data_IF_102890436671
#
_entry.id   IF_102890436671
#
_cell.length_a   1.000
_cell.length_b   1.000
_cell.length_c   1.000
_cell.angle_alpha   90.00
_cell.angle_beta   90.00
_cell.angle_gamma   90.00
#
_symmetry.space_group_name_H-M   'P 1'
#
loop_
_entity.id
_entity.type
_entity.pdbx_description
1 polymer ?
#
# COMPACT_ATOMS: atom_id res chain seq x y z
N UNK A 1 -13.33 -8.89 2.29
CA UNK A 1 -12.73 -7.81 2.90
C UNK A 1 -13.42 -6.69 2.46
N UNK A 2 -13.98 -5.51 3.35
CA UNK A 2 -14.32 -4.69 3.25
C UNK A 2 -13.58 -3.29 3.60
N UNK A 3 -13.63 -2.46 2.66
CA UNK A 3 -12.92 -0.95 2.64
C UNK A 3 -13.74 -0.16 2.73
N UNK A 4 -13.82 0.76 3.92
CA UNK A 4 -14.69 1.62 4.16
C UNK A 4 -13.41 3.36 4.04
N UNK A 5 -14.11 4.20 3.74
CA UNK A 5 -13.12 5.64 3.14
C UNK A 5 -14.00 6.82 3.65
N UNK A 6 -13.87 7.82 4.83
CA UNK A 6 -14.40 8.67 5.17
C UNK A 6 -13.30 9.97 4.26
N UNK A 7 -14.19 10.42 3.73
CA UNK A 7 -13.51 11.27 2.65
C UNK A 7 -14.85 12.69 2.69
N UNK A 8 -13.94 13.79 2.18
CA UNK A 8 -15.00 14.79 1.39
C UNK A 8 -14.63 14.93 -0.04
N UNK A 9 -13.90 13.79 -0.72
CA UNK A 9 -13.66 13.70 -2.18
C UNK A 9 -14.57 12.21 -2.32
N UNK A 10 -15.21 11.63 -2.46
CA UNK A 10 -15.75 10.36 -2.87
C UNK A 10 -15.73 9.62 -4.24
N UNK A 11 -15.77 11.12 -5.06
CA UNK A 11 -15.61 10.69 -6.69
C UNK A 11 -14.35 10.41 -7.24
N UNK A 12 -13.22 10.94 -6.13
CA UNK A 12 -11.73 10.53 -5.99
C UNK A 12 -11.47 9.36 -6.09
N UNK A 13 -11.71 8.44 -4.62
CA UNK A 13 -11.81 7.50 -4.16
C UNK A 13 -12.06 6.45 -5.29
N UNK A 14 -13.74 6.69 -6.29
CA UNK A 14 -14.52 5.64 -6.74
C UNK A 14 -13.61 5.63 -8.21
N UNK A 15 -13.11 6.63 -8.57
CA UNK A 15 -12.98 6.86 -10.28
C UNK A 15 -11.34 6.31 -10.34
N UNK A 16 -10.19 5.81 -8.98
CA UNK A 16 -9.58 5.32 -8.93
C UNK A 16 -9.50 3.97 -8.64
N UNK A 17 -10.26 3.64 -7.62
CA UNK A 17 -10.27 2.49 -7.42
C UNK A 17 -11.21 1.62 -8.32
N UNK A 18 -12.16 1.90 -9.17
CA UNK A 18 -12.98 1.08 -9.59
C UNK A 18 -12.79 0.59 -11.33
N UNK A 19 -11.46 1.11 -11.61
CA UNK A 19 -10.53 0.29 -12.53
C UNK A 19 -9.76 -0.82 -12.48
N UNK A 20 -8.85 -1.21 -13.28
CA UNK A 20 -7.96 -1.97 -13.66
C UNK A 20 -8.57 -3.80 -12.93
N UNK A 21 -7.39 -4.00 -12.03
CA UNK A 21 -7.32 -4.80 -11.02
C UNK A 21 -8.24 -4.91 -9.77
N UNK A 22 -8.47 -3.54 -9.33
CA UNK A 22 -9.56 -3.46 -8.31
C UNK A 22 -10.98 -3.54 -8.51
N UNK A 23 -10.57 -3.10 -9.59
CA UNK A 23 -12.45 -2.60 -10.22
C UNK A 23 -13.15 -4.13 -10.38
N UNK A 24 -11.93 -5.36 -11.20
CA UNK A 24 -12.49 -6.37 -10.93
C UNK A 24 -12.70 -7.09 -10.27
N UNK A 25 -12.06 -6.56 -9.04
CA UNK A 25 -12.34 -7.35 -7.63
C UNK A 25 -12.94 -7.27 -7.22
N UNK A 26 -13.55 -5.40 -6.98
CA UNK A 26 -14.92 -5.08 -6.50
C UNK A 26 -16.29 -5.72 -7.48
N UNK A 27 -15.80 -6.28 -8.19
CA UNK A 27 -17.08 -6.32 -9.83
C UNK A 27 -17.03 -7.82 -9.39
N UNK A 28 -16.34 -8.30 -8.49
CA UNK A 28 -16.31 -10.33 -8.56
C UNK A 28 -16.19 -10.59 -7.59
N UNK A 29 -17.02 -9.11 -6.17
CA UNK A 29 -17.32 -9.47 -5.22
C UNK A 29 -16.09 -9.94 -4.33
N UNK A 30 -14.95 -9.91 -3.96
CA UNK A 30 -13.70 -10.62 -3.48
C UNK A 30 -13.13 -9.32 -2.49
N UNK A 31 -13.29 -7.77 -2.78
CA UNK A 31 -13.40 -6.87 -1.72
C UNK A 31 -14.55 -6.07 -1.69
N UNK A 32 -14.96 -4.81 -1.11
CA UNK A 32 -16.08 -4.81 -1.25
C UNK A 32 -15.34 -3.15 -0.81
N UNK A 33 -16.11 -1.62 -1.34
CA UNK A 33 -15.38 -0.77 -0.91
C UNK A 33 -16.83 -0.06 -0.62
N UNK A 34 -16.74 0.81 0.33
CA UNK A 34 -18.09 1.73 0.59
C UNK A 34 -17.23 3.49 0.67
N UNK A 35 -17.53 4.09 -0.08
CA UNK A 35 -17.08 5.27 0.08
C UNK A 35 -18.17 6.33 0.93
N UNK A 36 -18.18 7.36 1.89
CA UNK A 36 -18.65 8.23 2.66
C UNK A 36 -17.98 9.25 2.86
N UNK A 37 -19.21 10.62 2.25
CA UNK A 37 -18.61 11.63 2.28
C UNK A 37 -18.80 12.06 3.52
N UNK A 38 -18.10 12.70 4.37
CA UNK A 38 -17.98 13.40 5.67
C UNK A 38 -19.06 14.27 5.80
N UNK A 39 -18.87 15.53 4.38
CA UNK A 39 -20.32 16.39 4.46
C UNK A 39 -21.39 15.73 5.03
N UNK A 40 -22.27 14.52 4.42
CA UNK A 40 -23.61 14.17 4.57
C UNK A 40 -24.34 14.08 6.11
N UNK A 41 -23.03 13.92 7.32
CA UNK A 41 -23.22 13.68 8.32
C UNK A 41 -23.21 15.65 8.96
N UNK A 42 -22.74 16.56 8.41
CA UNK A 42 -22.34 18.24 9.01
C UNK A 42 -24.30 18.57 9.03
N UNK A 43 -24.54 18.79 10.60
CA UNK A 43 -25.49 19.29 10.68
C UNK A 43 -25.95 20.88 10.21
N UNK A 44 -24.90 21.66 9.60
CA UNK A 44 -24.40 23.14 9.57
C UNK A 44 -25.21 22.48 8.24
N UNK A 45 -26.17 24.13 7.28
CA UNK A 45 -27.27 24.19 6.54
C UNK A 45 -26.18 24.37 5.42
N UNK A 46 -24.73 24.39 5.14
CA UNK A 46 -23.99 24.88 4.25
C UNK A 46 -23.41 23.54 4.31
N UNK A 47 -23.33 22.78 4.67
CA UNK A 47 -22.70 21.24 5.12
C UNK A 47 -21.13 21.82 5.15
N UNK A 48 -20.83 22.98 6.12
CA UNK A 48 -19.26 22.94 6.35
C UNK A 48 -19.10 21.74 7.31
N UNK A 49 -17.89 21.19 7.32
CA UNK A 49 -17.07 20.27 8.23
C UNK A 49 -15.61 20.58 8.77
N UNK A 50 -15.81 21.70 8.49
CA UNK A 50 -14.31 22.51 9.35
C UNK A 50 -14.43 23.95 10.20
N UNK A 51 -13.60 24.72 10.91
CA UNK A 51 -13.66 25.55 11.45
C UNK A 51 -12.26 25.85 11.43
N UNK A 52 -12.44 27.14 12.32
CA UNK A 52 -10.87 28.07 12.26
C UNK A 52 -10.08 26.96 13.32
N UNK A 53 -8.81 26.80 13.82
CA UNK A 53 -8.21 26.64 14.49
C UNK A 53 -7.70 27.28 16.28
N UNK A 54 -8.44 26.43 17.29
CA UNK A 54 -8.15 27.15 18.86
C UNK A 54 -6.80 27.53 18.87
N UNK A 55 -6.35 29.02 18.87
CA UNK A 55 -5.21 29.73 19.32
C UNK A 55 -4.53 30.61 18.04
N UNK A 56 -5.83 30.47 16.73
CA UNK A 56 -5.06 31.14 15.49
C UNK A 56 -4.45 30.77 14.75
N UNK A 57 -4.07 31.06 13.91
CA UNK A 57 -3.63 30.36 12.22
C UNK A 57 -4.14 30.11 11.08
N UNK A 58 -3.16 29.90 10.02
CA UNK A 58 -3.85 29.89 8.87
C UNK A 58 -4.68 28.88 8.48
N UNK A 59 -5.42 28.76 7.32
CA UNK A 59 -6.53 27.46 7.19
C UNK A 59 -7.16 26.93 8.12
N UNK A 60 -8.09 25.87 7.94
CA UNK A 60 -9.45 25.33 8.57
C UNK A 60 -8.93 23.90 8.96
N UNK A 61 -9.17 23.28 10.35
CA UNK A 61 -9.33 22.77 10.60
C UNK A 61 -10.75 21.12 10.81
N UNK A 62 -10.68 20.12 10.36
CA UNK A 62 -11.79 19.34 10.52
C UNK A 62 -12.73 18.86 11.62
N UNK A 63 -14.17 19.72 11.53
CA UNK A 63 -14.48 19.45 12.75
C UNK A 63 -14.42 17.57 13.33
N UNK A 64 -14.75 17.26 14.38
CA UNK A 64 -15.08 16.05 15.14
C UNK A 64 -16.10 15.36 14.69
N UNK A 65 -17.64 15.81 15.11
CA UNK A 65 -19.08 15.91 14.98
C UNK A 65 -19.28 14.89 13.64
N UNK A 66 -19.07 15.84 12.85
CA UNK A 66 -19.25 15.18 11.05
C UNK A 66 -18.33 13.92 10.89
N UNK A 67 -17.39 13.66 11.24
CA UNK A 67 -16.56 12.71 11.42
C UNK A 67 -16.86 11.82 12.32
N UNK A 68 -17.50 11.96 13.30
CA UNK A 68 -17.54 10.58 14.21
C UNK A 68 -19.00 10.50 13.81
N UNK A 69 -19.84 10.91 13.33
CA UNK A 69 -20.86 10.58 12.95
C UNK A 69 -20.85 9.78 12.13
N UNK A 70 -20.44 9.93 11.03
CA UNK A 70 -19.53 8.52 9.79
C UNK A 70 -19.37 7.62 10.24
N UNK A 71 -18.44 7.54 10.40
CA UNK A 71 -17.79 6.71 11.49
C UNK A 71 -18.82 5.56 12.56
N UNK A 72 -19.55 5.81 13.25
CA UNK A 72 -20.77 5.88 13.89
C UNK A 72 -21.83 4.89 13.08
N UNK A 73 -21.94 5.73 11.79
CA UNK A 73 -23.29 4.53 10.88
C UNK A 73 -22.57 3.96 9.82
N UNK A 74 -21.28 3.84 9.73
CA UNK A 74 -20.43 2.70 9.47
C UNK A 74 -19.95 1.93 10.37
N UNK A 75 -19.95 1.98 11.60
CA UNK A 75 -19.80 0.33 12.40
C UNK A 75 -20.94 -0.06 13.59
N UNK A 76 -22.09 0.75 13.09
CA UNK A 76 -23.26 0.34 14.08
C UNK A 76 -23.52 -0.50 13.69
N UNK A 77 -23.22 -1.77 12.77
CA UNK A 77 -23.47 -2.84 12.55
C UNK A 77 -22.52 -4.09 12.69
N UNK A 78 -21.27 -3.62 12.73
CA UNK A 78 -20.07 -4.22 12.57
C UNK A 78 -20.36 -5.47 14.26
N UNK A 79 -20.21 -5.89 14.65
CA UNK A 79 -19.71 -7.31 15.25
C UNK A 79 -18.36 -6.85 16.08
N UNK A 80 -17.56 -6.51 15.73
CA UNK A 80 -15.85 -6.39 16.16
C UNK A 80 -15.54 -4.82 15.80
N UNK A 81 -14.94 -4.18 16.63
CA UNK A 81 -14.32 -2.70 16.32
C UNK A 81 -13.15 -3.15 15.16
N UNK A 82 -13.59 -2.11 14.37
CA UNK A 82 -12.84 -2.29 12.94
C UNK A 82 -11.37 -1.58 13.29
N UNK A 83 -10.33 -1.54 12.39
CA UNK A 83 -8.97 -1.18 12.88
C UNK A 83 -9.49 0.31 12.19
N UNK A 84 -8.79 1.94 11.94
CA UNK A 84 -9.48 2.75 11.69
C UNK A 84 -7.74 3.40 11.12
N UNK A 85 -7.66 3.62 9.95
CA UNK A 85 -6.26 3.94 9.66
C UNK A 85 -6.51 5.68 9.05
N UNK A 86 -5.32 6.28 9.79
CA UNK A 86 -5.46 7.52 9.69
C UNK A 86 -4.57 8.09 8.94
N UNK A 87 -4.57 8.43 7.61
CA UNK A 87 -3.70 8.94 6.86
C UNK A 87 -2.38 10.00 6.87
N UNK A 88 -1.54 10.11 7.42
CA UNK A 88 -1.11 11.24 8.07
C UNK A 88 0.60 11.37 8.11
N UNK A 89 1.72 12.22 7.24
CA UNK A 89 2.83 12.34 7.45
C UNK A 89 3.53 12.07 9.01
N UNK A 90 2.19 12.13 9.57
CA UNK A 90 3.36 11.99 11.28
C UNK A 90 3.08 10.30 11.72
N UNK A 91 2.49 9.07 10.64
CA UNK A 91 2.27 8.12 10.88
C UNK A 91 3.58 6.73 10.70
N UNK A 92 3.58 6.14 10.86
CA UNK A 92 4.77 4.96 10.59
C UNK A 92 4.37 4.48 8.58
N UNK A 93 5.87 4.48 8.28
CA UNK A 93 5.76 4.41 7.37
C UNK A 93 4.97 2.95 6.34
N UNK A 94 4.12 3.02 5.35
CA UNK A 94 3.73 1.87 5.20
C UNK A 94 4.46 1.14 4.20
N UNK A 95 3.94 0.01 4.84
CA UNK A 95 5.19 -1.34 4.03
C UNK A 95 3.92 -2.46 3.90
N UNK A 96 5.13 -3.39 2.85
CA UNK A 96 4.66 -5.09 2.80
C UNK A 96 3.81 -5.43 3.98
N UNK A 97 5.02 -5.51 5.23
CA UNK A 97 4.06 -6.39 5.70
C UNK A 97 3.41 -5.46 6.62
N UNK A 98 2.77 -4.61 6.83
CA UNK A 98 1.79 -3.91 6.98
C UNK A 98 0.29 -4.22 6.36
N UNK A 99 0.87 -4.15 4.74
CA UNK A 99 -0.72 -4.24 4.03
C UNK A 99 -0.45 -6.40 4.32
N UNK A 100 0.43 -6.91 4.59
CA UNK A 100 -0.16 -8.13 4.84
C UNK A 100 -0.84 -8.40 6.10
N UNK A 101 -0.37 -7.35 7.44
CA UNK A 101 -1.10 -7.37 8.49
C UNK A 101 -3.10 -7.15 8.31
N UNK A 102 -2.89 -5.23 7.66
CA UNK A 102 -3.97 -5.15 7.06
C UNK A 102 -5.58 -6.20 6.26
N UNK A 103 -5.11 -6.95 5.43
CA UNK A 103 -5.19 -7.94 4.13
C UNK A 103 -6.28 -9.12 5.52
N UNK A 104 -5.52 -9.34 6.55
CA UNK A 104 -6.15 -10.07 7.67
C UNK A 104 -7.41 -9.69 7.99
N UNK A 105 -7.66 -8.41 7.79
CA UNK A 105 -8.89 -7.96 8.23
C UNK A 105 -10.44 -8.15 7.37
N UNK A 106 -11.11 -8.17 8.43
CA UNK A 106 -12.65 -8.28 7.87
C UNK A 106 -13.09 -6.78 6.93
N UNK A 107 -12.95 -5.74 7.98
CA UNK A 107 -12.99 -4.31 7.98
C UNK A 107 -12.09 -3.65 8.09
N UNK A 108 -11.91 -2.78 7.20
CA UNK A 108 -10.44 -1.70 7.55
C UNK A 108 -11.18 -0.50 6.84
N UNK A 109 -10.75 0.65 7.99
CA UNK A 109 -11.57 2.42 7.82
C UNK A 109 -10.24 2.98 7.68
N UNK A 110 -10.56 4.03 6.44
CA UNK A 110 -9.40 5.08 5.86
C UNK A 110 -10.11 6.33 6.46
N UNK A 111 -9.62 7.20 7.50
CA UNK A 111 -9.96 8.38 7.16
C UNK A 111 -8.86 9.36 6.68
N UNK A 112 -9.49 10.11 5.31
CA UNK A 112 -8.83 10.91 4.86
C UNK A 112 -8.80 12.47 5.61
N UNK A 113 -7.46 13.16 5.90
CA UNK A 113 -7.68 14.58 6.43
C UNK A 113 -7.27 15.34 5.42
N UNK A 114 -8.09 16.67 5.59
CA UNK A 114 -7.92 17.27 4.60
C UNK A 114 -7.26 18.68 5.42
N UNK A 115 -7.45 19.91 4.82
CA UNK A 115 -7.16 21.58 5.49
C UNK A 115 -5.35 21.09 6.13
N UNK A 116 -5.67 21.91 7.41
CA UNK A 116 -4.81 21.82 8.30
C UNK A 116 -4.16 20.37 9.07
N UNK A 117 -5.56 19.50 9.01
CA UNK A 117 -5.54 18.21 9.86
C UNK A 117 -7.21 18.26 10.50
N UNK A 118 -7.35 17.28 11.27
CA UNK A 118 -8.40 16.94 11.54
C UNK A 118 -8.30 17.32 13.43
N UNK A 119 -9.34 17.81 13.87
CA UNK A 119 -9.80 17.98 15.13
C UNK A 119 -8.93 16.61 16.14
N UNK A 120 -7.85 17.05 16.82
CA UNK A 120 -7.38 15.65 17.81
C UNK A 120 -8.06 15.21 18.55
N UNK A 121 -9.43 15.59 19.06
CA UNK A 121 -10.19 14.80 19.67
C UNK A 121 -11.16 13.24 18.91
N UNK A 122 -11.01 13.66 18.40
CA UNK A 122 -12.15 12.77 17.34
C UNK A 122 -10.43 11.41 16.71
N UNK A 123 -9.25 12.33 16.45
CA UNK A 123 -8.50 11.36 16.13
C UNK A 123 -8.31 10.25 17.20
N UNK A 124 -8.21 10.46 18.62
CA UNK A 124 -7.70 9.77 19.81
C UNK A 124 -8.57 9.00 19.95
N UNK A 125 -10.03 9.50 19.72
CA UNK A 125 -11.64 8.44 20.14
C UNK A 125 -11.64 7.41 19.01
N UNK A 126 -11.12 7.74 17.73
CA UNK A 126 -11.43 6.34 16.80
C UNK A 126 -10.13 5.71 15.99
N UNK A 127 -8.81 6.42 15.97
CA UNK A 127 -8.08 6.04 15.45
C UNK A 127 -7.52 4.89 16.32
N UNK A 128 -6.99 3.69 15.12
CA UNK A 128 -6.06 2.89 15.78
C UNK A 128 -4.34 3.03 14.88
N UNK A 129 -4.43 3.58 14.08
CA UNK A 129 -3.44 3.47 13.31
C UNK A 129 -2.95 4.72 12.03
N UNK A 130 -1.78 5.49 12.57
CA UNK A 130 -1.30 6.52 11.93
C UNK A 130 -0.31 5.97 10.60
N UNK A 131 -0.93 6.18 9.92
CA UNK A 131 -0.26 5.78 8.60
C UNK A 131 0.41 6.90 7.72
N UNK A 132 1.56 6.78 7.39
CA UNK A 132 2.02 7.74 5.71
C UNK A 132 2.94 6.63 5.03
N UNK A 133 2.36 7.42 3.97
CA UNK A 133 3.21 6.73 2.76
C UNK A 133 4.33 7.07 2.24
N UNK A 134 5.06 7.94 3.07
CA UNK A 134 6.76 8.39 2.88
C UNK A 134 6.84 10.50 3.16
N UNK A 135 7.96 10.73 3.54
CA UNK A 135 8.07 11.74 3.96
C UNK A 135 8.27 12.98 2.89
N UNK A 136 7.03 13.00 3.12
CA UNK A 136 6.61 14.25 1.68
C UNK A 136 4.74 14.86 2.04
N UNK A 137 4.32 15.78 1.67
CA UNK A 137 3.00 16.76 1.70
C UNK A 137 2.23 16.27 1.00
N UNK A 138 1.08 15.85 1.00
CA UNK A 138 0.33 15.83 -0.01
C UNK A 138 -1.14 16.75 0.01
N UNK A 139 -1.89 17.02 -1.04
CA UNK A 139 -3.31 18.16 -0.60
C UNK A 139 -3.89 17.52 0.85
N UNK A 140 -4.21 15.96 0.53
CA UNK A 140 -5.40 15.01 1.38
C UNK A 140 -5.02 13.47 1.37
N UNK A 141 -5.54 13.28 2.14
CA UNK A 141 -5.59 11.61 2.26
C UNK A 141 -6.19 10.83 1.43
N UNK A 142 -6.55 11.19 0.34
CA UNK A 142 -7.08 10.58 -1.00
C UNK A 142 -6.38 9.84 -1.29
N UNK A 143 -5.18 9.97 -1.95
CA UNK A 143 -4.25 9.35 -2.72
C UNK A 143 -3.55 8.33 -2.37
N UNK A 144 -2.63 8.28 -1.00
CA UNK A 144 -2.79 7.47 0.12
C UNK A 144 -3.32 6.38 0.27
N UNK A 145 -4.72 6.60 0.82
CA UNK A 145 -5.48 5.63 1.16
C UNK A 145 -5.84 4.86 -0.11
N UNK A 146 -6.02 5.31 -1.12
CA UNK A 146 -6.15 4.17 -2.59
C UNK A 146 -5.06 3.61 -2.76
N UNK A 147 -3.43 3.92 -2.73
CA UNK A 147 -2.24 3.18 -2.24
C UNK A 147 -2.00 2.16 -1.61
N UNK A 148 -2.37 2.49 -0.22
CA UNK A 148 -2.74 1.35 0.48
C UNK A 148 -4.29 0.17 0.50
N UNK A 149 -4.83 1.12 -0.35
CA UNK A 149 -6.18 -0.06 -0.47
C UNK A 149 -5.66 -1.02 -1.52
N UNK A 150 -4.57 -0.46 -2.80
CA UNK A 150 -4.75 -1.25 -3.90
C UNK A 150 -3.76 -2.63 -3.16
N UNK A 151 -2.78 -2.07 -2.50
CA UNK A 151 -1.64 -2.77 -2.07
C UNK A 151 -2.04 -4.06 -1.06
N UNK A 152 -3.19 -3.72 -0.26
CA UNK A 152 -3.81 -4.73 0.20
C UNK A 152 -4.55 -5.68 -0.25
N UNK A 153 -5.73 -4.78 -1.24
CA UNK A 153 -6.50 -5.71 -2.25
C UNK A 153 -5.42 -6.83 -3.04
N UNK A 154 -4.53 -6.68 -3.27
CA UNK A 154 -3.34 -7.70 -3.94
C UNK A 154 -3.43 -8.71 -3.59
N UNK A 155 -3.42 -8.81 -1.99
CA UNK A 155 -3.05 -10.01 -0.87
C UNK A 155 -4.33 -10.67 -0.66
N UNK A 156 -5.91 -10.41 -0.93
CA UNK A 156 -6.83 -10.75 -1.05
C UNK A 156 -7.13 -12.09 -1.72
N UNK A 157 -7.13 -13.33 -1.32
CA UNK A 157 -7.89 -14.39 -2.31
C UNK A 157 -8.74 -13.83 -3.39
N UNK A 158 -8.01 -14.31 -4.72
CA UNK A 158 -8.85 -14.46 -6.08
C UNK A 158 -8.95 -12.94 -6.42
N UNK A 159 -8.55 -11.97 -6.08
CA UNK A 159 -7.45 -10.69 -6.44
C UNK A 159 -6.34 -10.74 -7.45
N UNK A 160 -5.82 -11.20 -7.38
CA UNK A 160 -4.81 -11.87 -8.94
C UNK A 160 -5.41 -13.00 -9.20
N UNK A 161 -4.92 -13.43 -10.56
CA UNK A 161 -5.03 -14.79 -11.35
C UNK A 161 -4.40 -15.60 -10.97
N UNK A 162 -3.36 -15.31 -10.34
CA UNK A 162 -1.94 -16.27 -10.08
C UNK A 162 -1.47 -15.81 -8.86
N UNK A 163 -1.95 -16.80 -7.50
CA UNK A 163 -1.14 -17.02 -6.31
C UNK A 163 0.50 -16.90 -6.34
N UNK A 164 0.89 -17.96 -7.46
CA UNK A 164 1.93 -18.00 -7.61
C UNK A 164 2.89 -16.11 -7.38
N UNK A 165 2.21 -15.05 -8.32
CA UNK A 165 2.53 -13.82 -8.89
C UNK A 165 2.99 -13.53 -7.42
N UNK A 166 2.38 -13.53 -5.97
CA UNK A 166 2.79 -12.66 -5.10
C UNK A 166 4.05 -13.19 -4.38
N UNK A 167 3.66 -14.29 -4.78
CA UNK A 167 5.38 -15.83 -4.29
C UNK A 167 7.03 -15.07 -4.52
N UNK A 168 6.87 -14.36 -5.88
CA UNK A 168 7.94 -14.06 -6.19
C UNK A 168 8.48 -12.52 -6.91
N UNK A 169 7.28 -11.92 -6.25
CA UNK A 169 7.51 -9.87 -6.33
C UNK A 169 8.14 -8.95 -5.62
N UNK A 170 8.79 -8.12 -5.65
CA UNK A 170 9.32 -7.46 -4.41
C UNK A 170 8.69 -7.32 -3.22
N UNK A 171 9.88 -7.33 -2.18
CA UNK A 171 9.81 -7.48 -1.01
C UNK A 171 9.29 -8.93 -0.46
N UNK A 172 9.11 -9.83 -1.17
CA UNK A 172 8.95 -11.36 -0.69
C UNK A 172 9.92 -11.56 -0.23
N UNK A 173 10.62 -12.06 0.57
CA UNK A 173 11.84 -12.15 1.75
C UNK A 173 12.89 -11.26 1.94
N UNK A 174 12.28 -10.05 1.89
CA UNK A 174 13.27 -8.80 2.03
C UNK A 174 13.76 -8.56 0.27
N UNK A 175 13.76 -9.33 -0.33
CA UNK A 175 14.43 -8.93 -2.16
C UNK A 175 13.53 -8.39 -2.59
N UNK A 176 14.71 -7.63 -4.04
CA UNK A 176 13.54 -7.40 -4.48
C UNK A 176 13.70 -8.24 -6.20
N UNK A 177 13.04 -8.03 -6.54
CA UNK A 177 12.31 -8.94 -8.07
C UNK A 177 13.53 -8.81 -8.88
N UNK A 178 13.32 -10.11 -9.58
CA UNK A 178 14.69 -10.13 -10.42
C UNK A 178 14.01 -9.90 -11.66
N UNK A 179 14.57 -9.35 -12.90
CA UNK A 179 14.68 -8.87 -14.17
C UNK A 179 14.12 -9.62 -15.11
N UNK A 180 12.49 -9.01 -15.62
CA UNK A 180 11.68 -9.64 -16.58
C UNK A 180 12.33 -9.10 -17.80
N UNK A 181 11.79 -10.35 -18.82
CA UNK A 181 12.04 -10.30 -20.28
C UNK A 181 10.84 -10.97 -20.89
N UNK A 182 10.65 -10.32 -22.43
CA UNK A 182 9.75 -10.56 -22.96
C UNK A 182 9.99 -10.48 -24.29
N UNK A 183 8.95 -11.24 -25.28
CA UNK A 183 9.28 -10.94 -26.96
C UNK A 183 9.58 -9.67 -27.32
N UNK A 184 9.84 -9.20 -28.09
CA UNK A 184 11.20 -10.17 -29.14
C UNK A 184 12.68 -10.47 -28.63
N UNK A 185 13.16 -12.03 -28.92
CA UNK A 185 14.24 -12.29 -27.78
C UNK A 185 15.56 -11.66 -27.90
N UNK A 186 15.64 -10.35 -29.14
CA UNK A 186 16.25 -9.07 -29.22
C UNK A 186 16.13 -8.03 -29.62
N UNK A 187 16.32 -7.27 -28.84
CA UNK A 187 15.46 -5.71 -28.76
C UNK A 187 17.13 -4.55 -28.85
N UNK A 188 17.11 -4.01 -29.85
CA UNK A 188 17.90 -2.80 -30.28
C UNK A 188 19.57 -3.38 -29.77
N UNK A 189 20.13 -4.61 -30.15
CA UNK A 189 21.36 -5.75 -30.07
C UNK A 189 21.08 -6.02 -28.01
N UNK A 190 19.93 -5.76 -27.76
CA UNK A 190 20.56 -6.16 -26.31
C UNK A 190 19.61 -7.67 -26.30
N UNK A 191 20.01 -9.04 -25.96
CA UNK A 191 19.66 -10.60 -25.96
C UNK A 191 18.89 -10.42 -24.61
N UNK A 192 17.66 -11.37 -25.10
CA UNK A 192 17.19 -12.12 -23.68
C UNK A 192 18.55 -13.17 -22.83
N UNK A 193 18.45 -13.46 -21.83
CA UNK A 193 19.47 -14.59 -21.21
C UNK A 193 19.30 -15.43 -22.02
N UNK A 194 20.23 -15.97 -22.25
CA UNK A 194 19.92 -18.09 -22.87
C UNK A 194 19.55 -18.70 -21.95
N UNK A 195 19.98 -18.60 -20.40
CA UNK A 195 19.03 -19.90 -19.66
C UNK A 195 17.57 -19.29 -19.54
N UNK A 196 17.20 -18.51 -19.79
CA UNK A 196 15.58 -17.94 -19.74
C UNK A 196 14.79 -18.89 -20.71
N UNK A 197 15.88 -19.25 -22.08
CA UNK A 197 15.82 -19.90 -23.48
C UNK A 197 15.40 -21.36 -23.37
N UNK A 198 16.19 -21.61 -22.35
CA UNK A 198 16.56 -22.95 -22.43
C UNK A 198 16.03 -23.98 -21.56
N UNK A 199 14.81 -23.78 -21.45
CA UNK A 199 13.52 -24.50 -21.02
C UNK A 199 13.95 -25.63 -19.03
N UNK A 200 15.28 -25.45 -18.76
CA UNK A 200 15.68 -25.60 -17.59
C UNK A 200 15.15 -25.27 -16.34
N UNK A 201 13.68 -25.30 -16.11
CA UNK A 201 13.40 -24.42 -14.62
C UNK A 201 14.35 -24.50 -13.76
N UNK A 202 15.00 -25.64 -13.40
CA UNK A 202 15.78 -25.47 -11.92
C UNK A 202 17.18 -24.62 -12.29
N UNK A 203 17.52 -24.51 -13.32
CA UNK A 203 18.48 -23.10 -14.05
C UNK A 203 18.02 -22.09 -14.04
N UNK A 204 16.54 -21.78 -14.46
CA UNK A 204 15.78 -20.74 -14.52
C UNK A 204 15.82 -20.17 -13.05
N UNK A 205 15.06 -20.50 -12.32
CA UNK A 205 15.09 -20.63 -10.57
C UNK A 205 16.39 -19.91 -9.90
N UNK A 206 16.99 -20.46 -10.33
CA UNK A 206 18.53 -20.06 -9.72
C UNK A 206 19.16 -18.97 -9.97
N UNK A 207 19.17 -18.56 -11.37
CA UNK A 207 19.51 -17.45 -12.10
C UNK A 207 18.48 -16.49 -11.79
N UNK A 208 17.08 -16.42 -11.83
CA UNK A 208 15.46 -15.66 -10.99
C UNK A 208 16.40 -15.17 -9.77
N UNK A 209 16.90 -16.63 -8.66
CA UNK A 209 17.37 -15.87 -7.58
C UNK A 209 18.67 -14.84 -7.17
N UNK A 210 19.48 -15.54 -7.88
CA UNK A 210 21.38 -14.48 -8.21
C UNK A 210 20.77 -13.33 -8.47
N UNK A 211 19.68 -13.29 -9.79
CA UNK A 211 19.54 -11.76 -10.09
C UNK A 211 18.48 -10.96 -9.43
N UNK A 212 17.73 -11.63 -8.74
CA UNK A 212 17.23 -10.95 -7.23
C UNK A 212 18.43 -10.53 -5.78
N UNK A 213 18.70 -11.34 -5.54
CA UNK A 213 20.31 -10.95 -4.52
C UNK A 213 20.92 -9.49 -5.20
N UNK A 214 21.30 -10.23 -6.55
CA UNK A 214 22.52 -9.01 -7.27
C UNK A 214 21.75 -7.76 -7.10
N UNK A 215 20.27 -7.53 -7.39
CA UNK A 215 19.66 -6.13 -7.84
C UNK A 215 19.59 -5.43 -6.36
N UNK A 216 19.01 -6.49 -5.75
CA UNK A 216 18.48 -5.97 -4.08
C UNK A 216 20.11 -5.27 -3.62
N UNK A 217 21.12 -6.07 -3.62
CA UNK A 217 22.47 -5.65 -3.21
C UNK A 217 22.71 -3.90 -3.70
N UNK A 218 22.23 -4.04 -5.01
CA UNK A 218 22.80 -2.58 -5.93
C UNK A 218 22.01 -1.93 -5.12
N UNK A 219 20.56 -1.85 -5.47
CA UNK A 219 19.81 -0.62 -5.68
C UNK A 219 18.68 -0.10 -4.45
N UNK A 220 19.02 -2.06 -3.29
CA UNK A 220 18.52 -1.41 -1.65
C UNK A 220 19.47 -2.36 -0.96
N UNK A 221 20.53 -1.96 -0.51
CA UNK A 221 21.46 -2.82 -0.01
C UNK A 221 20.78 -3.11 1.86
N UNK A 222 20.33 -1.93 1.88
CA UNK A 222 19.46 -2.00 3.52
C UNK A 222 18.46 -3.50 3.52
N UNK A 223 18.11 -4.05 2.22
CA UNK A 223 16.54 -4.97 2.81
C UNK A 223 17.50 -6.19 2.26
N UNK A 224 19.05 -6.56 2.67
CA UNK A 224 19.66 -7.31 2.37
C UNK A 224 19.88 -7.95 3.82
N UNK A 225 19.89 -6.53 4.78
CA UNK A 225 20.17 -6.89 5.91
C UNK A 225 19.01 -7.56 6.87
N UNK A 226 17.65 -7.32 6.34
CA UNK A 226 16.45 -8.41 6.94
C UNK A 226 16.04 -9.79 6.05
N UNK A 227 17.08 -9.89 4.83
CA UNK A 227 16.54 -10.48 3.94
C UNK A 227 16.38 -11.95 4.25
N UNK A 228 15.71 -13.23 3.76
CA UNK A 228 15.46 -14.34 4.43
C UNK A 228 16.54 -14.71 3.07
N UNK A 229 17.58 -15.35 4.26
CA UNK A 229 18.76 -15.93 2.86
C UNK A 229 18.94 -17.46 3.28
N UNK A 230 19.03 -17.92 2.30
CA UNK A 230 19.29 -19.36 2.48
C UNK A 230 21.01 -19.10 2.21
N UNK A 231 21.87 -20.27 3.18
CA UNK A 231 23.44 -20.70 2.98
C UNK A 231 24.17 -20.66 1.15
N UNK A 232 23.45 -20.64 0.45
CA UNK A 232 23.61 -20.40 -0.93
C UNK A 232 23.82 -19.07 -0.94
N UNK A 233 22.59 -18.65 -1.11
CA UNK A 233 22.33 -16.54 -1.17
C UNK A 233 23.50 -16.19 -0.45
N UNK A 234 24.04 -16.52 0.40
CA UNK A 234 25.42 -16.02 1.69
C UNK A 234 26.60 -16.16 0.71
N UNK A 235 26.48 -17.72 -0.05
CA UNK A 235 27.79 -17.44 -0.48
C UNK A 235 28.12 -16.80 -2.07
N UNK A 236 26.85 -16.91 -2.68
CA UNK A 236 26.87 -15.86 -4.18
C UNK A 236 26.80 -14.31 -3.66
N UNK A 237 26.41 -13.81 -2.37
CA UNK A 237 26.55 -12.39 -1.70
C UNK A 237 27.94 -12.08 -1.60
N UNK A 238 28.43 -13.52 -0.81
CA UNK A 238 30.00 -12.94 -0.36
C UNK A 238 31.38 -13.15 -1.68
N UNK A 239 30.62 -13.39 -2.88
CA UNK A 239 31.18 -13.78 -4.17
C UNK A 239 30.84 -11.97 -4.84
N UNK A 240 29.78 -11.69 -5.06
CA UNK A 240 29.37 -10.18 -5.61
C UNK A 240 30.25 -9.28 -4.72
N UNK A 241 30.22 -8.97 -3.50
CA UNK A 241 30.91 -8.12 -2.83
C UNK A 241 32.29 -8.15 -2.95
N UNK A 242 32.52 -9.03 -2.89
CA UNK A 242 34.33 -9.67 -3.46
C UNK A 242 34.26 -8.50 -4.97
N UNK A 243 33.96 -9.53 -5.72
CA UNK A 243 34.22 -9.01 -7.34
C UNK A 243 33.76 -7.49 -7.29
N UNK A 244 32.99 -6.49 -6.28
CA UNK A 244 32.05 -5.35 -6.61
C UNK A 244 34.24 -4.16 -5.74
N UNK A 245 34.37 -5.00 -4.74
CA UNK A 245 35.66 -4.42 -4.34
C UNK A 245 37.18 -4.31 -5.02
N UNK A 246 37.11 -4.89 -6.19
CA UNK A 246 38.03 -5.38 -7.14
C UNK A 246 37.93 -4.89 -8.16
N UNK A 247 36.29 -3.64 -8.65
CA UNK A 247 36.59 -3.04 -9.81
C UNK A 247 36.23 -1.47 -8.87
N UNK A 248 36.38 -1.10 -7.95
CA UNK A 248 36.88 0.49 -7.74
C UNK A 248 38.28 0.70 -7.75
#
# INVERSE_FOLDING_TARGET
MNFHVLTLFPDMIEAGLHTSVTGRALKNGYIHLSVVNIRDYSKDKHKHVDDYPYGGGAGMVMQPEPIYLAYEDVTQNMEKKPRVVYVTPQGSVFNQSMAEEFSKEEDLIFLCGHYEGVDERILEEIVTDYVSIGDYVLTGGELPAMVMIDAVSRLVPGVLNNEESAEFESFHDNLLEHPQYTRPVEFRGRKVPDVLLSGHHGNIDKWRREQSLKRTLERRPDLIETAILSKEDEKYLKKLKKGLRESE
#
